data_IF_792261064634
#
_entry.id   IF_792261064634
#
_cell.length_a   1.000
_cell.length_b   1.000
_cell.length_c   1.000
_cell.angle_alpha   90.00
_cell.angle_beta   90.00
_cell.angle_gamma   90.00
#
_symmetry.space_group_name_H-M   'P 1'
#
loop_
_entity.id
_entity.type
_entity.pdbx_description
1 polymer ?
#
# COMPACT_ATOMS: atom_id res chain seq x y z
N UNK A 1 -15.54 2.90 6.18
CA UNK A 1 -15.80 3.61 7.04
C UNK A 1 -16.54 4.79 6.73
N UNK A 2 -17.53 4.36 8.10
CA UNK A 2 -18.65 5.92 8.00
C UNK A 2 -17.41 7.06 7.85
N UNK A 3 -18.17 8.20 7.11
CA UNK A 3 -17.04 9.60 7.01
C UNK A 3 -16.17 9.50 5.72
N UNK A 4 -15.86 8.20 4.88
CA UNK A 4 -14.53 8.18 4.14
C UNK A 4 -14.86 9.11 3.13
N UNK A 5 -16.08 9.59 2.52
CA UNK A 5 -16.58 10.83 1.60
C UNK A 5 -16.15 11.98 2.26
N UNK A 6 -15.83 12.44 3.35
CA UNK A 6 -15.77 13.84 4.18
C UNK A 6 -14.37 14.08 3.12
N UNK A 7 -14.20 15.68 2.77
CA UNK A 7 -13.27 16.58 3.05
C UNK A 7 -12.25 16.56 3.86
N UNK A 8 -11.09 16.27 3.54
CA UNK A 8 -10.07 16.23 4.44
C UNK A 8 -9.65 14.59 4.33
N UNK A 9 -10.69 13.58 4.02
CA UNK A 9 -10.08 12.39 3.53
C UNK A 9 -9.45 11.70 2.39
N UNK A 10 -8.29 11.57 2.11
CA UNK A 10 -7.48 10.98 0.54
C UNK A 10 -6.80 10.01 0.67
N UNK A 11 -7.15 9.19 -0.84
CA UNK A 11 -6.00 8.50 -0.92
C UNK A 11 -4.35 8.72 -1.13
N UNK A 12 -3.51 8.24 -0.72
CA UNK A 12 -2.25 8.28 -0.46
C UNK A 12 -1.92 9.55 -1.19
N UNK A 13 -1.93 8.62 -2.83
CA UNK A 13 -1.18 9.08 -3.97
C UNK A 13 -2.26 10.20 -4.70
N UNK A 14 -3.18 10.75 -4.26
CA UNK A 14 -4.40 12.52 -4.19
C UNK A 14 -3.05 13.14 -3.32
N UNK A 15 -2.16 13.13 -2.57
CA UNK A 15 -1.52 14.11 -1.87
C UNK A 15 0.08 13.77 -2.51
N UNK A 16 0.21 12.60 -3.24
CA UNK A 16 1.77 12.39 -3.38
C UNK A 16 1.92 12.75 -4.73
N UNK A 17 1.29 12.73 -5.42
CA UNK A 17 1.15 12.87 -7.01
C UNK A 17 1.23 13.74 -7.55
N UNK A 18 0.47 15.03 -6.75
CA UNK A 18 0.57 16.59 -6.95
C UNK A 18 2.42 17.15 -6.43
N UNK A 19 2.40 16.12 -5.21
CA UNK A 19 3.61 17.10 -4.04
C UNK A 19 4.38 16.92 -5.28
N UNK A 20 4.72 15.41 -6.32
CA UNK A 20 5.72 15.31 -6.96
C UNK A 20 5.56 16.33 -8.09
N UNK A 21 4.64 16.29 -8.84
CA UNK A 21 4.59 17.81 -9.42
C UNK A 21 4.80 19.40 -9.02
N UNK A 22 4.37 19.66 -7.86
CA UNK A 22 5.04 20.42 -7.62
C UNK A 22 6.59 20.80 -7.36
N UNK A 23 7.10 20.02 -6.44
CA UNK A 23 8.58 20.05 -6.07
C UNK A 23 9.30 20.43 -7.76
N UNK A 24 9.36 19.26 -9.08
CA UNK A 24 9.53 19.40 -10.53
C UNK A 24 8.60 20.01 -11.16
N UNK A 25 7.78 20.58 -10.69
CA UNK A 25 6.73 21.83 -11.90
C UNK A 25 6.50 22.92 -11.28
N UNK A 26 6.83 23.35 -10.09
CA UNK A 26 5.99 24.76 -9.38
C UNK A 26 5.10 24.45 -9.07
N UNK A 27 3.86 23.55 -9.62
CA UNK A 27 2.44 23.34 -9.79
C UNK A 27 1.81 23.16 -8.67
N UNK A 28 1.73 23.95 -7.19
CA UNK A 28 0.87 24.09 -6.17
C UNK A 28 0.09 22.59 -6.07
N UNK A 29 -0.44 21.86 -5.23
CA UNK A 29 -0.35 20.82 -4.56
C UNK A 29 -1.78 21.22 -3.71
N UNK A 30 -2.91 20.93 -4.23
CA UNK A 30 -4.35 21.53 -3.83
C UNK A 30 -4.27 21.16 -2.63
N UNK A 31 -3.73 19.91 -2.00
CA UNK A 31 -3.77 19.49 -0.49
C UNK A 31 -2.48 20.06 0.27
N UNK A 32 -2.68 20.80 0.88
CA UNK A 32 -2.46 21.86 2.01
C UNK A 32 -2.64 21.09 3.13
N UNK A 33 -1.19 20.77 4.13
CA UNK A 33 -1.58 20.15 5.77
C UNK A 33 -1.03 21.00 6.36
N UNK A 34 -0.32 22.29 6.25
CA UNK A 34 0.11 23.31 6.98
C UNK A 34 -0.50 23.24 8.28
N UNK A 35 -0.20 23.57 9.61
CA UNK A 35 -0.60 23.27 10.66
C UNK A 35 -1.87 22.48 11.07
N UNK A 36 -1.83 21.61 10.35
CA UNK A 36 -3.30 20.72 10.58
C UNK A 36 -2.90 19.40 11.15
N UNK A 37 -3.57 18.78 12.15
CA UNK A 37 -3.64 17.04 12.88
C UNK A 37 -3.74 16.48 11.38
N UNK A 38 -2.79 15.90 11.03
CA UNK A 38 -2.61 14.49 9.80
C UNK A 38 -2.76 13.14 10.71
N UNK A 39 -3.12 12.15 9.96
CA UNK A 39 -3.70 10.66 10.77
C UNK A 39 -3.36 9.86 8.90
N UNK A 40 -2.55 9.65 9.26
CA UNK A 40 -1.87 8.49 8.40
C UNK A 40 -2.13 7.11 8.48
N UNK A 41 -3.14 6.21 7.45
CA UNK A 41 -3.53 5.03 7.76
C UNK A 41 -2.94 4.14 6.55
N UNK A 42 -1.89 3.17 7.62
CA UNK A 42 -1.07 2.40 7.02
C UNK A 42 0.70 2.26 7.36
N UNK A 43 0.84 1.53 7.51
CA UNK A 43 2.80 1.46 8.02
C UNK A 43 3.58 1.33 6.83
N UNK A 44 3.24 1.07 5.79
CA UNK A 44 4.18 0.58 3.97
C UNK A 44 4.85 1.87 3.75
N UNK A 45 5.44 1.55 2.81
CA UNK A 45 6.53 2.86 2.27
C UNK A 45 5.59 3.96 1.96
N UNK A 46 4.44 3.87 1.22
CA UNK A 46 3.62 4.67 1.24
C UNK A 46 3.15 5.72 2.22
N UNK A 47 2.65 4.78 3.41
CA UNK A 47 2.50 5.87 4.65
C UNK A 47 3.58 6.59 4.99
N UNK A 48 4.96 5.88 5.06
CA UNK A 48 6.17 6.83 5.57
C UNK A 48 5.97 7.71 3.98
N UNK A 49 6.03 7.87 3.11
CA UNK A 49 5.90 8.88 2.39
C UNK A 49 4.89 10.51 2.75
N UNK A 50 3.99 10.38 3.32
CA UNK A 50 2.93 10.46 3.67
C UNK A 50 3.17 11.28 4.92
N UNK A 51 4.04 10.75 5.81
CA UNK A 51 4.44 10.81 6.76
C UNK A 51 5.68 12.66 6.78
N UNK A 52 6.17 11.84 5.79
CA UNK A 52 7.34 12.97 5.50
C UNK A 52 6.53 14.10 4.94
N UNK A 53 6.20 14.10 3.82
CA UNK A 53 5.55 15.09 3.20
C UNK A 53 4.69 15.54 4.16
N UNK A 54 3.94 15.37 4.98
CA UNK A 54 3.15 16.20 5.49
C UNK A 54 3.85 16.58 6.66
N UNK A 55 5.04 16.51 7.21
CA UNK A 55 6.22 16.96 7.99
C UNK A 55 6.62 18.42 7.22
N UNK A 56 6.95 18.39 6.21
CA UNK A 56 7.95 19.34 5.33
C UNK A 56 6.83 19.71 4.82
N UNK A 57 5.34 19.63 4.72
CA UNK A 57 4.38 21.09 4.55
C UNK A 57 3.89 22.19 5.83
N UNK A 58 4.92 21.20 7.04
CA UNK A 58 4.72 22.19 8.37
C UNK A 58 3.02 21.39 8.95
N UNK A 59 2.72 20.37 9.08
CA UNK A 59 1.70 19.77 9.84
C UNK A 59 1.79 20.26 11.36
N UNK A 60 0.94 20.53 11.81
CA UNK A 60 0.73 20.54 13.67
C UNK A 60 1.04 19.40 14.67
N UNK A 61 0.76 18.01 13.71
CA UNK A 61 1.04 16.61 14.19
C UNK A 61 1.01 15.63 12.81
N UNK A 62 1.52 14.56 13.06
CA UNK A 62 1.65 13.82 12.08
C UNK A 62 1.32 12.34 12.72
N UNK A 63 0.25 11.28 12.84
CA UNK A 63 0.03 10.25 13.23
C UNK A 63 -0.27 9.43 12.46
N UNK A 64 0.80 7.77 12.82
CA UNK A 64 0.56 6.86 11.39
C UNK A 64 -0.02 5.53 12.67
N UNK A 65 -0.94 5.25 12.07
CA UNK A 65 -1.70 4.14 12.50
C UNK A 65 -1.14 2.70 11.40
N UNK A 66 -1.24 1.79 12.06
CA UNK A 66 -1.01 0.36 11.49
C UNK A 66 -1.45 -0.26 12.05
N UNK A 67 -2.61 -1.70 11.31
CA UNK A 67 -3.57 -2.33 11.52
C UNK A 67 -2.86 -3.82 12.18
N UNK A 68 -1.81 -4.20 11.76
CA UNK A 68 -1.38 -5.07 12.36
C UNK A 68 0.01 -4.99 13.67
N UNK A 69 -0.04 -5.93 14.87
CA UNK A 69 0.65 -5.70 15.89
C UNK A 69 2.33 -5.17 15.56
N UNK A 70 2.82 -3.89 16.58
CA UNK A 70 3.97 -3.69 16.58
C UNK A 70 4.78 -4.80 15.67
N UNK A 71 6.02 -5.11 15.21
CA UNK A 71 6.97 -5.94 14.89
C UNK A 71 8.27 -5.41 16.12
N UNK A 72 8.53 -6.67 16.22
CA UNK A 72 9.80 -6.44 17.17
C UNK A 72 11.12 -5.92 17.09
N UNK A 73 11.76 -5.19 17.22
CA UNK A 73 12.82 -4.17 16.94
C UNK A 73 13.69 -4.73 16.48
N UNK A 74 14.22 -6.31 16.91
CA UNK A 74 15.48 -7.10 16.24
C UNK A 74 14.51 -8.14 15.58
N UNK A 75 15.10 -8.58 14.70
CA UNK A 75 14.61 -10.28 14.32
C UNK A 75 14.75 -11.19 14.89
N UNK A 76 13.89 -11.99 14.96
CA UNK A 76 13.43 -13.61 15.19
C UNK A 76 14.04 -14.46 14.23
N UNK A 77 15.43 -14.63 13.77
CA UNK A 77 16.04 -15.48 12.68
C UNK A 77 15.24 -16.94 12.66
N UNK A 78 15.49 -17.76 13.78
CA UNK A 78 14.75 -19.39 13.97
C UNK A 78 13.20 -19.32 13.00
N UNK A 79 12.36 -18.17 13.59
CA UNK A 79 10.65 -18.12 13.13
C UNK A 79 10.76 -17.35 11.71
N UNK A 80 11.57 -16.78 10.97
CA UNK A 80 11.98 -16.07 9.51
C UNK A 80 12.96 -17.06 8.49
N UNK A 81 13.96 -16.88 8.84
CA UNK A 81 15.43 -17.83 8.06
C UNK A 81 14.05 -18.53 6.98
N UNK A 82 14.64 -18.87 5.94
CA UNK A 82 15.45 -18.04 5.03
C UNK A 82 14.73 -16.93 4.57
N UNK A 83 13.34 -16.48 4.81
CA UNK A 83 12.74 -15.49 4.30
C UNK A 83 12.77 -13.74 5.22
N UNK A 84 12.58 -13.11 4.67
CA UNK A 84 11.98 -11.72 4.97
C UNK A 84 12.17 -11.57 6.17
N UNK A 85 13.26 -10.61 7.28
CA UNK A 85 13.41 -10.33 8.79
C UNK A 85 11.85 -9.79 8.73
N UNK A 86 11.14 -10.14 10.03
CA UNK A 86 10.40 -9.08 10.39
C UNK A 86 10.72 -8.39 12.10
N UNK A 87 10.88 -7.41 11.30
CA UNK A 87 10.87 -6.22 12.10
C UNK A 87 10.79 -5.13 12.04
N UNK A 88 10.54 -3.98 13.18
CA UNK A 88 10.08 -2.78 13.00
C UNK A 88 11.55 -2.09 12.39
N UNK A 89 10.70 -1.11 11.10
CA UNK A 89 11.13 -0.28 10.54
C UNK A 89 10.88 1.06 10.51
N UNK A 90 12.46 1.78 10.47
CA UNK A 90 11.85 2.92 10.94
C UNK A 90 12.41 3.77 9.61
N UNK A 91 12.16 4.65 8.76
CA UNK A 91 12.22 5.39 7.70
C UNK A 91 13.02 6.74 8.43
N UNK A 92 13.74 7.81 7.25
CA UNK A 92 13.91 8.55 7.39
C UNK A 92 13.03 9.64 7.46
N UNK A 93 12.09 9.61 6.78
CA UNK A 93 10.55 10.06 6.90
C UNK A 93 10.20 10.17 8.68
N UNK A 94 10.07 9.17 9.25
CA UNK A 94 9.60 9.13 10.88
C UNK A 94 10.63 9.77 11.48
N UNK A 95 11.66 9.77 11.13
CA UNK A 95 12.57 10.71 11.92
C UNK A 95 12.36 12.17 11.99
N UNK A 96 11.76 12.51 10.64
CA UNK A 96 11.24 13.85 10.69
C UNK A 96 10.17 14.39 11.89
N UNK A 97 9.58 13.06 12.48
CA UNK A 97 8.52 13.35 13.31
C UNK A 97 7.34 12.53 13.04
N UNK A 98 6.79 11.83 13.92
CA UNK A 98 5.47 11.13 13.82
C UNK A 98 5.42 10.14 14.92
N UNK A 99 4.39 10.27 15.50
CA UNK A 99 3.46 9.21 16.55
C UNK A 99 2.84 8.02 15.67
N UNK A 100 4.04 7.12 16.07
CA UNK A 100 3.26 5.94 15.05
C UNK A 100 2.59 4.99 16.60
N UNK A 101 1.54 4.69 15.64
CA UNK A 101 0.54 3.72 16.87
C UNK A 101 0.07 2.29 16.42
N UNK A 102 0.26 0.81 16.47
CA UNK A 102 -0.12 -0.52 16.24
C UNK A 102 -1.35 -1.15 16.91
N UNK A 103 -1.37 -1.97 15.88
CA UNK A 103 -3.02 -2.67 16.55
C UNK A 103 -3.89 -1.73 16.36
N UNK A 104 -4.34 -0.54 15.74
CA UNK A 104 -5.36 0.05 15.59
C UNK A 104 -6.12 -0.07 14.84
N UNK A 105 -7.41 0.33 14.91
CA UNK A 105 -8.39 0.11 13.50
C UNK A 105 -9.13 1.33 13.42
N UNK A 106 -9.67 1.76 12.25
CA UNK A 106 -10.08 3.39 12.49
C UNK A 106 -11.93 2.69 12.03
N UNK A 107 -12.73 3.35 13.09
CA UNK A 107 -13.99 3.19 13.07
C UNK A 107 -14.80 3.89 12.25
N UNK A 108 -14.35 5.31 12.74
CA UNK A 108 -15.39 6.52 11.86
C UNK A 108 -14.33 7.96 11.57
N UNK A 109 -14.84 8.48 10.45
CA UNK A 109 -14.27 9.88 10.55
C UNK A 109 -15.03 10.21 10.83
N UNK A 110 -15.09 11.50 11.81
CA UNK A 110 -16.24 12.52 12.39
C UNK A 110 -15.95 14.13 11.53
N UNK A 111 -17.49 13.57 11.30
CA UNK A 111 -17.67 15.58 10.32
C UNK A 111 -17.49 16.46 11.76
N UNK A 112 -17.13 17.52 10.61
CA UNK A 112 -17.77 18.78 11.64
C UNK A 112 -19.03 19.76 11.16
N UNK A 113 -19.56 18.87 10.37
CA UNK A 113 -21.20 19.41 10.14
C UNK A 113 -21.23 20.32 9.16
N UNK A 114 -20.14 20.58 8.15
CA UNK A 114 -19.87 21.48 6.62
C UNK A 114 -19.12 20.35 5.83
N UNK A 115 -19.42 19.09 6.55
CA UNK A 115 -18.65 18.06 5.20
C UNK A 115 -17.23 17.99 5.51
N UNK A 116 -16.78 18.65 6.37
CA UNK A 116 -15.10 18.23 6.16
C UNK A 116 -14.96 17.33 7.32
N UNK A 117 -13.80 16.69 7.91
CA UNK A 117 -13.40 15.68 8.70
C UNK A 117 -13.17 16.81 9.88
N UNK A 118 -12.83 16.38 11.25
CA UNK A 118 -12.48 17.15 12.23
C UNK A 118 -11.96 16.10 13.41
N UNK A 119 -12.07 14.64 13.08
CA UNK A 119 -11.48 13.94 14.46
C UNK A 119 -11.61 12.70 13.44
N UNK A 120 -11.01 11.46 14.26
CA UNK A 120 -10.94 9.99 13.37
C UNK A 120 -11.33 9.26 15.02
N UNK A 121 -12.57 8.31 14.50
CA UNK A 121 -12.52 7.18 15.87
C UNK A 121 -11.80 6.24 15.41
N UNK A 122 -11.10 5.48 16.68
CA UNK A 122 -10.20 3.95 16.35
C UNK A 122 -10.60 3.55 17.68
N UNK A 123 -10.25 2.18 17.73
CA UNK A 123 -10.49 1.06 18.23
C UNK A 123 -8.74 0.36 18.37
N UNK A 124 -8.41 -0.34 19.29
CA UNK A 124 -6.89 -1.15 19.94
C UNK A 124 -7.58 -2.89 19.33
N UNK A 125 -6.95 -3.05 19.39
CA UNK A 125 -7.00 -4.42 18.53
C UNK A 125 -6.46 -5.10 19.13
N UNK A 126 -7.14 -6.59 19.28
CA UNK A 126 -6.04 -7.65 19.66
C UNK A 126 -5.88 -8.96 18.83
N UNK A 127 -4.81 -9.12 18.48
CA UNK A 127 -4.08 -10.54 17.30
C UNK A 127 -3.82 -12.07 18.19
N UNK A 128 -4.81 -12.52 17.73
CA UNK A 128 -4.57 -13.84 18.52
C UNK A 128 -4.28 -15.08 17.46
N UNK A 129 -3.45 -16.29 17.45
CA UNK A 129 -3.42 -16.76 16.03
C UNK A 129 -3.97 -16.47 14.93
N UNK A 130 -3.77 -15.19 14.65
CA UNK A 130 -3.66 -14.50 13.09
C UNK A 130 -5.49 -14.00 13.23
N UNK A 131 -6.09 -13.98 13.81
CA UNK A 131 -7.10 -13.38 14.01
C UNK A 131 -7.22 -12.41 14.87
N UNK A 132 -7.90 -11.43 14.34
CA UNK A 132 -8.17 -10.02 14.94
C UNK A 132 -9.62 -9.46 15.53
N UNK A 133 -9.77 -8.93 16.63
CA UNK A 133 -10.82 -8.37 17.84
C UNK A 133 -10.07 -7.24 18.41
N UNK A 134 -11.64 -6.55 18.27
CA UNK A 134 -11.80 -5.49 18.96
C UNK A 134 -11.72 -5.65 20.66
N UNK A 135 -10.93 -4.54 20.96
CA UNK A 135 -10.63 -4.64 22.41
C UNK A 135 -11.66 -3.78 23.23
N UNK A 136 -12.81 -4.63 23.33
CA UNK A 136 -13.79 -3.64 24.08
C UNK A 136 -13.16 -2.94 25.24
N UNK A 137 -14.10 -1.22 25.12
CA UNK A 137 -13.70 -0.24 25.52
C UNK A 137 -12.25 0.31 25.59
N UNK A 138 -11.74 -0.37 24.52
CA UNK A 138 -10.51 0.84 24.00
C UNK A 138 -10.72 1.92 22.89
N UNK A 139 -12.01 1.99 22.55
CA UNK A 139 -12.18 3.18 22.02
C UNK A 139 -11.78 4.66 22.17
N UNK A 140 -11.08 5.41 20.93
CA UNK A 140 -10.62 6.50 21.00
C UNK A 140 -11.14 7.35 20.35
N UNK A 141 -10.45 8.66 20.23
CA UNK A 141 -10.81 9.61 19.36
C UNK A 141 -9.48 10.77 18.96
N UNK A 142 -8.92 11.16 17.92
CA UNK A 142 -8.09 11.89 17.71
C UNK A 142 -8.36 13.41 16.83
N UNK A 143 -7.75 14.19 16.94
CA UNK A 143 -7.79 15.27 15.92
C UNK A 143 -6.94 15.26 14.38
N UNK A 144 -8.40 15.57 13.82
CA UNK A 144 -8.04 14.83 12.22
C UNK A 144 -8.16 15.52 11.44
N UNK A 145 -7.50 16.98 11.14
CA UNK A 145 -8.16 17.65 9.67
C UNK A 145 -7.88 17.13 8.45
N UNK A 146 -6.69 15.93 8.44
CA UNK A 146 -6.52 15.46 6.90
C UNK A 146 -6.62 13.86 7.11
N UNK A 147 -6.66 12.83 6.49
CA UNK A 147 -6.12 11.78 6.64
C UNK A 147 -5.87 11.03 5.17
N UNK A 148 -4.56 10.69 5.14
CA UNK A 148 -4.18 9.73 4.29
C UNK A 148 -4.10 8.48 4.20
N UNK A 149 -4.60 7.60 3.70
CA UNK A 149 -5.27 5.85 3.35
C UNK A 149 -3.84 5.52 2.32
N UNK A 150 -3.02 4.94 3.38
CA UNK A 150 -1.93 4.39 2.72
C UNK A 150 -2.18 2.55 3.08
N UNK A 151 -3.66 2.09 2.78
CA UNK A 151 -3.66 0.72 3.01
C UNK A 151 -2.91 -0.36 1.68
N UNK A 152 -2.24 0.26 0.71
CA UNK A 152 -2.39 -1.02 -0.40
C UNK A 152 -2.96 -0.72 -1.38
N UNK A 153 -2.58 -1.46 -2.17
CA UNK A 153 -3.28 -1.81 -3.50
C UNK A 153 -3.64 -3.37 -3.29
N UNK A 154 -4.91 -2.93 -4.55
CA UNK A 154 -6.06 -4.41 -4.40
C UNK A 154 -5.78 -5.25 -5.13
N UNK A 155 -5.65 -4.49 -6.44
CA UNK A 155 -5.62 -5.16 -7.92
C UNK A 155 -5.23 -4.61 -8.61
N UNK A 156 -5.05 -4.72 -9.94
CA UNK A 156 -3.97 -4.34 -11.38
C UNK A 156 -6.02 -3.15 -12.01
N UNK A 157 -6.05 -2.12 -12.52
CA UNK A 157 -6.90 -1.90 -12.77
C UNK A 157 -7.40 -2.52 -13.92
N UNK A 158 -8.66 -2.58 -14.24
CA UNK A 158 -9.34 -4.03 -14.56
C UNK A 158 -9.70 -3.50 -16.62
N UNK A 159 -9.50 -2.41 -16.66
CA UNK A 159 -9.75 -1.90 -18.32
C UNK A 159 -8.83 -2.52 -19.13
N UNK A 160 -7.79 -2.96 -18.83
CA UNK A 160 -6.93 -3.25 -20.43
C UNK A 160 -7.01 -4.92 -19.91
N UNK A 161 -7.22 -5.67 -18.83
CA UNK A 161 -7.33 -6.34 -18.96
C UNK A 161 -9.08 -6.99 -19.37
N UNK A 162 -9.49 -6.69 -19.70
CA UNK A 162 -10.96 -7.04 -20.14
C UNK A 162 -10.63 -6.20 -21.35
N UNK A 163 -10.25 -5.17 -21.75
CA UNK A 163 -10.12 -5.17 -23.11
C UNK A 163 -9.08 -6.50 -23.88
N UNK A 164 -8.38 -6.91 -23.25
CA UNK A 164 -7.66 -7.99 -24.08
C UNK A 164 -8.29 -9.86 -24.14
N UNK A 165 -9.37 -9.64 -22.41
CA UNK A 165 -10.07 -10.61 -22.36
C UNK A 165 -9.22 -11.87 -21.69
N UNK A 166 -7.94 -11.00 -20.77
CA UNK A 166 -7.68 -11.95 -19.94
C UNK A 166 -8.46 -12.38 -18.86
N UNK A 167 -8.27 -13.71 -18.90
CA UNK A 167 -8.67 -14.32 -17.32
C UNK A 167 -8.36 -13.39 -15.88
N UNK A 168 -8.79 -13.62 -15.29
CA UNK A 168 -8.52 -12.85 -13.79
C UNK A 168 -8.83 -14.16 -12.57
N UNK A 169 -7.54 -14.13 -11.75
CA UNK A 169 -7.66 -15.11 -10.43
C UNK A 169 -8.29 -14.35 -9.43
N UNK A 170 -8.63 -14.82 -8.43
CA UNK A 170 -9.70 -14.94 -7.50
C UNK A 170 -9.18 -13.09 -6.51
N UNK A 171 -7.74 -12.72 -6.72
CA UNK A 171 -7.73 -11.61 -6.52
C UNK A 171 -7.70 -10.05 -7.40
N UNK A 172 -8.62 -10.71 -8.61
CA UNK A 172 -8.67 -9.61 -9.70
C UNK A 172 -7.07 -9.53 -10.17
N UNK A 173 -5.82 -10.13 -10.34
CA UNK A 173 -4.89 -9.98 -10.45
C UNK A 173 -5.00 -10.94 -12.42
N UNK A 174 -4.13 -10.58 -13.63
CA UNK A 174 -4.21 -11.98 -14.81
C UNK A 174 -4.13 -12.95 -14.14
N UNK A 175 -4.49 -14.06 -14.49
CA UNK A 175 -4.03 -15.74 -14.37
C UNK A 175 -3.33 -15.69 -15.47
N UNK A 176 -1.82 -16.29 -15.25
CA UNK A 176 -1.25 -16.81 -15.38
C UNK A 176 -0.27 -17.69 -14.91
N UNK A 177 0.52 -18.85 -15.13
CA UNK A 177 1.42 -20.09 -14.48
C UNK A 177 2.64 -19.08 -14.28
N UNK A 178 3.62 -19.71 -13.04
CA UNK A 178 4.77 -19.30 -13.22
C UNK A 178 5.82 -20.51 -13.56
N UNK A 179 5.53 -21.85 -13.68
CA UNK A 179 5.94 -22.76 -13.46
C UNK A 179 5.37 -23.88 -14.90
N UNK A 180 6.05 -24.66 -15.09
CA UNK A 180 6.18 -25.78 -16.17
C UNK A 180 5.88 -25.34 -17.67
N UNK A 181 5.57 -25.95 -18.75
CA UNK A 181 5.89 -25.69 -19.84
C UNK A 181 4.21 -24.06 -20.24
N UNK A 182 5.11 -23.19 -21.08
CA UNK A 182 4.26 -22.06 -20.95
C UNK A 182 4.02 -21.14 -19.74
N UNK A 183 4.56 -21.16 -18.94
CA UNK A 183 4.60 -20.59 -18.16
C UNK A 183 4.43 -19.04 -18.12
N UNK A 184 3.68 -18.27 -17.30
CA UNK A 184 3.51 -16.87 -17.95
C UNK A 184 2.39 -16.15 -18.96
N UNK A 185 1.91 -17.26 -19.86
CA UNK A 185 0.95 -17.49 -20.87
C UNK A 185 -0.62 -17.38 -19.93
N UNK A 186 -1.33 -16.38 -20.39
CA UNK A 186 -2.52 -15.87 -20.31
C UNK A 186 -3.55 -16.91 -20.93
N UNK A 187 -4.72 -17.21 -20.67
CA UNK A 187 -5.97 -17.39 -21.64
C UNK A 187 -5.61 -17.07 -23.04
N UNK A 188 -5.22 -16.04 -23.14
CA UNK A 188 -5.28 -15.34 -24.45
C UNK A 188 -3.97 -15.43 -25.45
N UNK A 189 -4.07 -16.43 -26.86
CA UNK A 189 -2.96 -16.13 -27.49
C UNK A 189 -1.86 -15.24 -27.64
N UNK A 190 -0.72 -14.94 -27.52
CA UNK A 190 0.37 -14.20 -27.90
C UNK A 190 -0.14 -13.16 -26.79
N UNK A 191 -0.48 -13.19 -25.68
CA UNK A 191 -0.67 -11.99 -24.68
C UNK A 191 -0.41 -13.06 -23.46
N UNK A 192 0.58 -12.20 -23.07
CA UNK A 192 1.88 -12.71 -21.71
C UNK A 192 1.03 -11.91 -20.84
N UNK A 193 1.62 -12.26 -19.26
CA UNK A 193 1.78 -11.45 -17.88
C UNK A 193 2.78 -11.86 -16.77
N UNK A 194 3.28 -10.52 -16.30
CA UNK A 194 4.41 -10.89 -15.42
C UNK A 194 3.96 -9.72 -14.59
N UNK A 195 5.21 -9.74 -13.16
CA UNK A 195 5.47 -8.92 -12.32
C UNK A 195 3.72 -8.80 -11.00
N UNK A 196 3.92 -7.05 -10.95
CA UNK A 196 2.76 -6.76 -10.40
C UNK A 196 1.25 -7.17 -10.84
N UNK A 197 1.13 -7.16 -12.23
CA UNK A 197 -0.21 -7.34 -12.92
C UNK A 197 -0.80 -8.83 -12.96
N UNK A 198 -0.12 -9.96 -12.63
CA UNK A 198 0.03 -11.28 -12.25
C UNK A 198 -0.01 -11.65 -10.81
N UNK A 199 1.36 -11.03 -10.37
CA UNK A 199 1.30 -11.23 -8.95
C UNK A 199 0.50 -10.54 -7.71
N UNK A 200 -0.10 -9.67 -8.14
CA UNK A 200 -0.46 -8.64 -7.22
C UNK A 200 0.86 -7.77 -6.53
N UNK A 201 0.36 -6.48 -6.24
CA UNK A 201 1.47 -5.66 -5.72
C UNK A 201 2.73 -6.57 -4.84
N UNK A 202 3.75 -6.09 -5.45
CA UNK A 202 5.00 -6.69 -4.53
C UNK A 202 6.46 -5.97 -4.81
N UNK A 203 7.05 -6.59 -4.06
CA UNK A 203 8.87 -6.05 -4.14
C UNK A 203 9.25 -6.04 -5.58
N UNK A 204 10.52 -4.71 -6.41
CA UNK A 204 10.68 -4.74 -7.49
C UNK A 204 11.93 -5.58 -7.86
N UNK A 205 12.55 -6.46 -6.95
CA UNK A 205 13.14 -8.04 -7.58
C UNK A 205 12.09 -8.85 -7.58
N UNK A 206 10.85 -9.09 -7.17
CA UNK A 206 9.97 -10.02 -7.84
C UNK A 206 9.39 -9.53 -9.83
N UNK A 207 9.43 -8.26 -9.73
CA UNK A 207 8.61 -7.73 -11.14
C UNK A 207 10.26 -7.94 -12.02
N UNK A 208 11.06 -7.65 -11.62
CA UNK A 208 12.84 -8.38 -12.43
C UNK A 208 12.63 -9.44 -12.85
N UNK A 209 12.00 -10.48 -11.84
CA UNK A 209 12.97 -11.70 -12.08
C UNK A 209 11.59 -12.98 -12.68
N UNK A 210 10.60 -11.85 -12.61
CA UNK A 210 9.17 -12.80 -13.20
C UNK A 210 9.14 -11.85 -14.64
N UNK A 211 9.62 -10.56 -14.88
CA UNK A 211 10.11 -10.07 -16.14
C UNK A 211 11.13 -10.79 -17.23
N UNK A 212 12.04 -11.49 -16.82
CA UNK A 212 13.06 -11.97 -17.47
C UNK A 212 12.55 -13.07 -17.26
N UNK A 213 12.20 -14.09 -16.83
CA UNK A 213 11.10 -15.82 -16.54
C UNK A 213 10.45 -15.58 -17.77
N UNK A 214 9.39 -14.47 -17.77
CA UNK A 214 8.30 -14.00 -18.78
C UNK A 214 9.29 -13.52 -20.35
N UNK A 215 10.41 -13.06 -20.32
CA UNK A 215 11.27 -12.90 -21.71
C UNK A 215 11.60 -14.50 -21.97
N UNK A 216 11.69 -15.17 -21.38
CA UNK A 216 12.42 -16.35 -21.85
C UNK A 216 10.93 -16.93 -22.14
N UNK A 217 10.00 -17.10 -21.89
CA UNK A 217 8.52 -17.84 -22.29
C UNK A 217 8.30 -17.43 -23.50
N UNK A 218 8.70 -15.85 -23.73
CA UNK A 218 7.87 -15.26 -25.12
C UNK A 218 9.28 -15.95 -25.72
N UNK A 219 10.16 -16.36 -25.76
CA UNK A 219 11.61 -16.15 -26.94
C UNK A 219 11.19 -17.90 -27.47
N UNK A 220 11.01 -18.81 -26.12
CA UNK A 220 10.40 -20.35 -26.33
C UNK A 220 9.16 -20.21 -27.40
N UNK A 221 8.30 -19.13 -26.95
CA UNK A 221 6.90 -19.41 -27.50
C UNK A 221 6.97 -19.33 -29.52
N UNK A 222 8.27 -18.03 -29.83
CA UNK A 222 8.53 -17.42 -30.96
C UNK A 222 9.38 -18.35 -31.58
N UNK A 223 10.49 -18.75 -30.47
CA UNK A 223 11.51 -20.03 -31.67
C UNK A 223 11.64 -20.92 -31.40
N UNK A 224 10.58 -22.00 -30.71
CA UNK A 224 10.80 -22.70 -29.97
C UNK A 224 11.20 -23.61 -29.32
N UNK A 225 12.64 -22.53 -28.47
CA UNK A 225 13.45 -22.94 -27.57
C UNK A 225 14.04 -21.94 -27.27
N UNK A 226 14.47 -21.52 -25.51
CA UNK A 226 15.52 -20.43 -25.64
C UNK A 226 16.88 -20.71 -24.67
N UNK A 227 17.93 -19.49 -25.46
CA UNK A 227 18.85 -19.56 -24.52
C UNK A 227 18.84 -18.84 -23.44
N UNK A 228 17.92 -18.33 -23.20
CA UNK A 228 17.87 -16.91 -22.38
C UNK A 228 17.57 -17.63 -20.75
N UNK A 229 18.51 -17.08 -19.76
CA UNK A 229 18.40 -17.53 -18.09
C UNK A 229 17.02 -17.81 -17.87
N UNK A 230 16.88 -18.87 -16.95
CA UNK A 230 15.69 -19.35 -16.03
C UNK A 230 15.76 -18.17 -14.71
#
# INVERSE_FOLDING_TARGET
>A
VPGRELTGVYAALEFLIPQNKEVQQGKANPINVKGKHVIVIGGGDTGSDCVGTSNRHGAASVTQFELMPMPPEQEHKPLVWPYWPIKLRTSTSHDEGCSRDFAVATKEFVTDGKGNVKALKAVRLDWQGGKMTEVAGSEFELPCDAAFLAMGFTNPVGGLLEAFGVDKDARQNAKASTDGAGCYKTNVAKVFAAGDVRRGQSLVVWAIREGRQCARSVDEFLMGSSLLPR
#
